data_IF_065246433254
#
_entry.id   IF_065246433254
#
_cell.length_a   1.000
_cell.length_b   1.000
_cell.length_c   1.000
_cell.angle_alpha   90.00
_cell.angle_beta   90.00
_cell.angle_gamma   90.00
#
_symmetry.space_group_name_H-M   'P 1'
#
loop_
_entity.id
_entity.type
_entity.pdbx_description
1 polymer ?
#
# COMPACT_ATOMS: atom_id res chain seq x y z
N UNK A 1 2.59 -18.28 -15.75
CA UNK A 1 3.30 -17.84 -14.49
C UNK A 1 2.86 -18.83 -13.40
N UNK A 2 4.18 -18.94 -12.25
CA UNK A 2 4.08 -20.06 -11.52
C UNK A 2 3.03 -20.30 -10.45
N UNK A 3 2.70 -21.25 -9.92
CA UNK A 3 1.44 -21.11 -8.99
C UNK A 3 2.11 -20.41 -7.81
N UNK A 4 3.45 -20.21 -7.62
CA UNK A 4 4.01 -19.74 -6.70
C UNK A 4 4.58 -17.98 -6.32
N UNK A 5 3.91 -17.02 -7.72
CA UNK A 5 4.30 -15.98 -7.62
C UNK A 5 2.93 -15.13 -8.00
N UNK A 6 3.21 -13.55 -6.97
CA UNK A 6 1.81 -13.10 -7.42
C UNK A 6 1.56 -12.45 -9.20
N UNK A 7 0.88 -12.39 -9.53
CA UNK A 7 0.87 -11.83 -10.42
C UNK A 7 0.82 -10.10 -10.45
N UNK A 8 0.69 -9.43 -9.77
CA UNK A 8 0.72 -7.84 -9.33
C UNK A 8 2.51 -7.57 -9.14
N UNK A 9 3.35 -8.56 -9.03
CA UNK A 9 4.89 -8.54 -8.53
C UNK A 9 5.29 -8.85 -9.61
N UNK A 10 6.34 -7.67 -10.04
CA UNK A 10 7.54 -8.02 -11.25
C UNK A 10 8.80 -8.31 -10.70
N UNK A 11 9.47 -9.11 -11.51
CA UNK A 11 10.96 -8.70 -10.86
C UNK A 11 11.75 -8.03 -11.77
N UNK A 12 13.09 -7.60 -11.30
CA UNK A 12 13.57 -6.38 -11.80
C UNK A 12 14.71 -7.17 -13.09
N UNK A 13 14.51 -8.04 -13.31
CA UNK A 13 14.82 -8.66 -14.86
C UNK A 13 13.87 -8.41 -15.58
N UNK A 14 12.24 -8.36 -15.31
CA UNK A 14 10.90 -8.66 -16.31
C UNK A 14 11.66 -6.75 -16.69
N UNK A 15 11.44 -5.88 -14.99
CA UNK A 15 11.43 -4.45 -16.00
C UNK A 15 12.19 -3.78 -16.12
N UNK A 16 13.78 -3.96 -15.88
CA UNK A 16 14.63 -4.03 -17.14
C UNK A 16 14.62 -4.43 -18.68
N UNK A 17 13.98 -5.29 -18.74
CA UNK A 17 13.86 -5.95 -20.26
C UNK A 17 13.11 -4.88 -21.09
N UNK A 18 11.66 -4.65 -20.38
CA UNK A 18 10.30 -3.50 -20.80
C UNK A 18 10.77 -2.08 -20.55
N UNK A 19 12.17 -1.66 -20.05
CA UNK A 19 12.25 -0.12 -19.78
C UNK A 19 12.42 0.04 -21.41
N UNK A 20 12.25 1.68 -21.42
CA UNK A 20 12.04 2.10 -22.64
C UNK A 20 10.74 2.32 -23.98
N UNK A 21 9.86 1.20 -23.06
CA UNK A 21 8.69 0.75 -24.23
C UNK A 21 7.65 2.02 -23.93
N UNK A 22 7.02 2.74 -25.04
CA UNK A 22 6.44 4.05 -24.86
C UNK A 22 5.12 3.52 -24.00
N UNK A 23 4.29 1.99 -23.88
CA UNK A 23 3.30 2.11 -22.62
C UNK A 23 3.65 1.88 -21.67
N UNK A 24 5.01 1.84 -20.92
CA UNK A 24 5.85 1.56 -19.57
C UNK A 24 5.96 2.93 -18.67
N UNK A 25 5.07 3.24 -17.54
CA UNK A 25 5.37 3.83 -16.88
C UNK A 25 5.95 3.46 -15.22
N UNK A 26 7.51 3.71 -15.17
CA UNK A 26 8.14 3.33 -13.79
C UNK A 26 7.65 4.57 -12.69
N UNK A 27 7.03 4.48 -11.67
CA UNK A 27 6.73 5.61 -10.55
C UNK A 27 8.02 4.74 -9.47
N UNK A 28 8.99 5.95 -8.87
CA UNK A 28 9.01 6.16 -7.67
C UNK A 28 7.90 6.37 -6.67
N UNK A 29 7.54 5.88 -5.70
CA UNK A 29 6.70 5.90 -4.98
C UNK A 29 7.39 6.15 -3.48
N UNK A 30 8.75 6.22 -3.34
CA UNK A 30 9.11 6.18 -1.85
C UNK A 30 8.52 7.18 -1.16
N UNK A 31 8.62 6.93 -0.19
CA UNK A 31 8.16 7.26 1.33
C UNK A 31 8.76 6.63 2.39
N UNK A 32 9.19 7.66 3.68
CA UNK A 32 9.77 6.83 4.60
C UNK A 32 8.79 7.57 6.08
N UNK A 33 9.11 6.84 7.17
CA UNK A 33 8.91 7.58 8.01
C UNK A 33 9.90 7.74 8.91
N UNK A 34 9.73 8.70 9.78
CA UNK A 34 10.97 9.78 10.47
C UNK A 34 11.56 9.25 11.19
N UNK A 35 11.75 7.78 11.42
CA UNK A 35 12.31 6.96 12.11
C UNK A 35 13.97 5.92 11.34
N UNK A 36 13.26 6.13 9.95
CA UNK A 36 14.27 5.79 8.62
C UNK A 36 15.22 6.75 8.71
N UNK A 37 15.04 7.26 8.60
CA UNK A 37 16.28 8.73 8.59
C UNK A 37 16.61 8.78 7.02
N UNK A 38 15.33 8.60 6.48
CA UNK A 38 15.85 8.33 4.73
C UNK A 38 15.02 9.47 3.83
N UNK A 39 15.83 10.48 2.78
CA UNK A 39 15.20 11.34 2.21
C UNK A 39 14.25 11.01 0.62
N UNK A 40 13.58 10.77 0.69
CA UNK A 40 12.84 10.15 -0.85
C UNK A 40 12.87 11.11 -2.18
N UNK A 41 13.55 12.24 -1.89
CA UNK A 41 13.58 13.36 -3.59
C UNK A 41 14.65 13.45 -3.36
N UNK A 42 15.53 13.04 -2.31
CA UNK A 42 17.07 13.35 -2.43
C UNK A 42 17.67 12.07 -2.79
N UNK A 43 16.84 10.74 -2.13
CA UNK A 43 17.70 9.81 -3.48
C UNK A 43 16.82 9.25 -4.42
N UNK A 44 15.62 10.30 -5.31
CA UNK A 44 15.42 9.47 -6.51
C UNK A 44 16.19 10.91 -7.25
N UNK A 45 16.74 11.72 -7.19
CA UNK A 45 17.66 12.81 -7.70
C UNK A 45 19.41 12.57 -7.58
N UNK A 46 19.47 11.81 -6.75
CA UNK A 46 20.83 10.92 -6.68
C UNK A 46 20.68 9.55 -7.50
N UNK A 47 19.89 8.93 -7.70
CA UNK A 47 19.79 8.05 -8.64
C UNK A 47 18.37 7.11 -8.25
N UNK A 48 17.45 7.10 -9.74
CA UNK A 48 16.10 6.02 -9.92
C UNK A 48 16.42 5.45 -10.94
N UNK A 49 15.34 4.43 -11.27
CA UNK A 49 15.24 3.50 -12.21
C UNK A 49 14.82 4.19 -13.18
N UNK A 50 16.04 3.99 -14.31
CA UNK A 50 16.12 4.65 -16.05
C UNK A 50 14.54 5.30 -16.04
N UNK A 51 13.71 5.74 -16.48
CA UNK A 51 12.89 6.79 -17.18
C UNK A 51 11.72 6.38 -15.86
N UNK A 52 11.91 6.29 -14.32
CA UNK A 52 11.08 6.42 -13.39
C UNK A 52 10.62 7.79 -13.28
N UNK A 53 9.52 7.77 -12.64
CA UNK A 53 8.74 9.33 -12.13
C UNK A 53 8.64 9.42 -10.37
N UNK A 54 9.06 10.55 -9.95
CA UNK A 54 8.68 10.08 -8.39
C UNK A 54 7.52 11.01 -8.50
N UNK A 55 6.61 10.05 -7.84
CA UNK A 55 4.87 9.61 -7.62
C UNK A 55 4.99 10.13 -5.84
N UNK A 56 4.94 10.98 -5.52
CA UNK A 56 4.62 11.27 -4.11
C UNK A 56 3.27 11.63 -4.00
N UNK A 57 3.10 10.16 -2.79
CA UNK A 57 1.89 10.22 -2.36
C UNK A 57 1.16 11.18 -1.21
N UNK A 58 2.22 11.80 -0.83
CA UNK A 58 2.12 13.09 0.39
C UNK A 58 1.41 14.26 -0.97
N UNK A 59 1.78 14.42 -1.77
CA UNK A 59 1.75 15.60 -3.06
C UNK A 59 0.03 15.42 -3.78
N UNK A 60 0.16 14.02 -3.90
CA UNK A 60 -1.06 13.72 -4.81
C UNK A 60 -1.57 13.07 -3.71
N UNK A 61 -2.72 13.27 -2.71
CA UNK A 61 -3.83 13.16 -1.72
C UNK A 61 -4.81 14.50 -1.74
N UNK A 62 -5.61 13.84 -0.57
CA UNK A 62 -6.37 14.84 -0.13
C UNK A 62 -6.23 15.36 1.44
N UNK A 63 -6.10 16.93 0.61
CA UNK A 63 -5.19 17.86 1.88
C UNK A 63 -6.44 18.98 2.50
N UNK A 64 -7.36 18.36 2.22
CA UNK A 64 -8.96 19.09 2.67
C UNK A 64 -9.42 18.62 4.09
N UNK A 65 -8.38 17.65 4.63
CA UNK A 65 -8.54 16.75 5.54
C UNK A 65 -7.67 17.29 6.25
N UNK A 66 -7.20 17.29 8.04
CA UNK A 66 -6.16 16.91 8.80
C UNK A 66 -5.88 15.11 8.40
N UNK A 67 -6.36 14.11 7.76
CA UNK A 67 -6.00 12.73 8.02
C UNK A 67 -4.46 12.50 7.00
N UNK A 68 -3.94 11.88 7.41
CA UNK A 68 -2.57 11.30 6.88
C UNK A 68 -2.75 10.83 5.50
N UNK A 69 -2.40 11.05 4.17
CA UNK A 69 -2.21 9.86 2.81
C UNK A 69 -3.91 9.55 2.71
N UNK A 70 -4.60 10.67 2.50
CA UNK A 70 -5.75 10.01 2.29
C UNK A 70 -5.99 10.26 0.61
N UNK A 71 -6.68 9.07 0.15
CA UNK A 71 -6.84 9.37 -1.06
C UNK A 71 -7.75 10.53 -1.79
N UNK A 72 -6.77 11.08 -2.77
CA UNK A 72 -7.20 12.37 -3.49
C UNK A 72 -9.14 11.77 -4.26
N UNK A 73 -9.39 13.61 -4.58
CA UNK A 73 -10.37 13.21 -5.42
C UNK A 73 -9.99 12.85 -6.96
N UNK A 74 -10.92 12.04 -7.23
CA UNK A 74 -11.12 11.64 -8.94
C UNK A 74 -10.53 12.40 -10.11
N UNK A 75 -11.07 13.89 -9.77
CA UNK A 75 -10.82 14.57 -10.87
C UNK A 75 -8.98 15.12 -10.61
N UNK A 76 -8.71 15.02 -9.31
CA UNK A 76 -7.42 15.41 -8.77
C UNK A 76 -6.26 14.58 -9.35
N UNK A 77 -6.86 13.40 -8.51
CA UNK A 77 -5.61 12.26 -9.14
C UNK A 77 -5.69 11.92 -10.82
N UNK A 78 -6.68 12.23 -11.89
CA UNK A 78 -6.71 12.09 -12.68
C UNK A 78 -5.68 13.38 -13.76
N UNK A 79 -5.91 14.69 -12.77
CA UNK A 79 -5.42 15.87 -13.28
C UNK A 79 -4.07 15.58 -13.35
N UNK A 80 -3.26 14.83 -11.83
CA UNK A 80 -2.25 14.74 -11.41
C UNK A 80 -1.34 13.84 -12.10
N UNK A 81 -1.89 12.70 -12.17
CA UNK A 81 -1.40 11.56 -12.85
C UNK A 81 -1.07 11.58 -14.56
N UNK A 82 -2.25 12.66 -15.39
CA UNK A 82 -1.94 13.23 -16.28
C UNK A 82 -0.90 13.83 -16.61
N UNK A 83 -0.84 14.92 -15.66
CA UNK A 83 0.23 15.88 -15.92
C UNK A 83 1.82 15.25 -15.93
N UNK A 84 1.88 13.85 -15.11
CA UNK A 84 2.96 12.78 -15.20
C UNK A 84 3.15 12.24 -16.56
N UNK A 85 2.14 11.73 -17.39
CA UNK A 85 1.80 11.23 -18.86
C UNK A 85 1.35 10.01 -18.49
N UNK A 86 0.78 9.62 -17.54
CA UNK A 86 0.22 8.41 -16.95
C UNK A 86 -1.29 8.65 -17.51
N UNK A 87 -1.50 7.62 -18.25
CA UNK A 87 -2.92 7.09 -18.59
C UNK A 87 -3.66 5.93 -17.70
N UNK A 88 -4.48 5.26 -17.32
CA UNK A 88 -4.85 3.90 -17.32
C UNK A 88 -4.77 2.79 -17.81
N UNK A 89 -4.43 3.26 -19.26
CA UNK A 89 -4.26 2.30 -19.84
C UNK A 89 -2.29 1.42 -19.96
N UNK A 90 -2.00 2.32 -19.34
CA UNK A 90 -0.30 2.14 -19.48
C UNK A 90 -0.48 0.48 -18.50
N UNK A 91 0.74 0.41 -18.98
CA UNK A 91 1.73 -0.89 -17.72
C UNK A 91 2.44 0.33 -16.80
N UNK A 92 1.91 0.31 -15.58
CA UNK A 92 2.22 1.20 -14.20
C UNK A 92 3.21 0.09 -13.52
N UNK A 93 4.37 0.60 -12.91
CA UNK A 93 5.14 -0.32 -12.27
C UNK A 93 5.91 0.43 -10.85
N UNK A 94 5.24 0.54 -9.82
CA UNK A 94 5.93 1.09 -8.75
C UNK A 94 6.56 0.54 -7.94
N UNK A 95 7.49 1.23 -7.53
CA UNK A 95 8.38 0.63 -6.82
C UNK A 95 8.66 2.13 -5.32
N UNK A 96 9.57 1.24 -4.26
CA UNK A 96 9.49 2.30 -3.35
C UNK A 96 11.18 1.72 -3.16
N UNK A 97 11.63 3.05 -2.05
CA UNK A 97 13.08 2.72 -1.86
C UNK A 97 13.16 0.91 -1.03
N UNK A 98 12.59 1.10 0.02
CA UNK A 98 12.50 -0.14 1.10
C UNK A 98 12.65 -1.51 0.02
N UNK A 99 11.32 -1.25 -1.02
CA UNK A 99 10.74 -2.32 -1.47
C UNK A 99 9.63 -2.95 -0.87
N UNK A 100 8.32 -2.72 -0.68
CA UNK A 100 7.17 -3.72 -0.47
C UNK A 100 6.86 -2.84 0.49
N UNK A 101 7.12 -1.29 1.06
CA UNK A 101 6.55 -0.36 1.81
C UNK A 101 5.42 0.68 1.65
N UNK A 102 5.80 1.66 0.67
CA UNK A 102 4.58 2.52 0.50
C UNK A 102 4.29 2.56 -1.01
N UNK A 103 4.97 1.37 -2.09
CA UNK A 103 4.89 1.09 -3.47
C UNK A 103 3.44 0.31 -3.44
N UNK A 104 3.01 -0.66 -2.80
CA UNK A 104 1.50 -1.52 -2.62
C UNK A 104 0.62 -0.11 -2.71
N UNK A 105 0.64 0.58 -1.63
CA UNK A 105 -0.63 2.06 -1.78
C UNK A 105 -0.75 2.61 -2.87
N UNK A 106 0.37 3.21 -3.58
CA UNK A 106 0.13 3.30 -5.05
C UNK A 106 -0.43 2.94 -5.97
N UNK A 107 0.41 1.86 -5.86
CA UNK A 107 -0.29 0.14 -6.60
C UNK A 107 -1.83 0.18 -6.27
N UNK A 108 -2.49 0.45 -4.93
CA UNK A 108 -3.73 -0.05 -4.77
C UNK A 108 -4.78 1.21 -5.59
N UNK A 109 -3.74 2.73 -5.31
CA UNK A 109 -4.61 3.88 -5.39
C UNK A 109 -5.11 3.88 -7.12
N UNK A 110 -3.92 2.95 -8.30
CA UNK A 110 -4.51 3.53 -9.21
C UNK A 110 -5.01 2.25 -9.94
N UNK A 111 -5.46 1.07 -8.90
CA UNK A 111 -6.29 -0.18 -9.37
C UNK A 111 -7.59 0.35 -8.65
N UNK A 112 -7.88 1.37 -7.42
CA UNK A 112 -9.33 1.70 -6.89
C UNK A 112 -9.12 3.13 -8.14
N UNK A 113 -8.20 3.61 -8.89
CA UNK A 113 -8.85 5.29 -9.99
C UNK A 113 -8.95 4.34 -11.53
N UNK A 114 -9.25 2.79 -11.19
CA UNK A 114 -9.40 2.57 -12.26
C UNK A 114 -8.78 1.95 -13.55
N UNK A 115 -7.11 1.97 -13.52
CA UNK A 115 -5.68 1.16 -13.98
C UNK A 115 -5.67 -0.27 -13.95
N UNK A 116 -5.79 -0.85 -14.97
CA UNK A 116 -6.00 -2.41 -14.49
C UNK A 116 -4.43 -3.35 -14.91
N UNK A 117 -3.59 -2.38 -15.77
CA UNK A 117 -1.94 -3.04 -15.27
C UNK A 117 -1.22 -2.36 -14.47
N UNK A 118 -1.50 -2.45 -13.23
CA UNK A 118 -0.72 -1.85 -12.23
C UNK A 118 0.42 -2.77 -11.82
N UNK A 119 1.50 -2.76 -11.50
CA UNK A 119 2.38 -4.20 -10.98
C UNK A 119 3.22 -3.24 -9.89
N UNK A 120 3.66 -3.67 -8.69
CA UNK A 120 4.90 -3.37 -7.51
C UNK A 120 6.18 -3.93 -8.19
N UNK A 121 6.99 -3.38 -8.00
CA UNK A 121 8.70 -4.23 -8.42
C UNK A 121 9.15 -4.81 -7.29
N UNK A 122 9.11 -6.11 -7.16
CA UNK A 122 10.26 -7.19 -6.15
C UNK A 122 11.49 -6.41 -5.89
N UNK A 123 12.27 -5.86 -4.68
CA UNK A 123 12.80 -5.70 -4.38
C UNK A 123 12.92 -3.80 -4.11
N UNK A 124 12.18 -3.47 -4.80
CA UNK A 124 12.21 -1.89 -4.26
C UNK A 124 14.10 -1.18 -4.90
N UNK A 125 13.66 -0.21 -4.93
CA UNK A 125 15.22 0.42 -5.09
C UNK A 125 16.88 -0.33 -4.81
N UNK A 126 16.76 -0.28 -3.29
CA UNK A 126 17.61 -0.83 -2.95
C UNK A 126 18.09 -2.43 -3.46
N UNK A 127 16.96 -3.45 -3.76
CA UNK A 127 17.20 -4.18 -4.72
C UNK A 127 17.93 -3.97 -6.09
N UNK A 128 17.05 -3.22 -6.43
CA UNK A 128 17.60 -2.98 -7.93
C UNK A 128 19.28 -2.35 -7.89
N UNK A 129 19.45 -1.77 -7.03
CA UNK A 129 21.14 -1.09 -6.65
C UNK A 129 21.59 -1.98 -6.21
N UNK A 130 21.37 -3.63 -5.49
CA UNK A 130 22.17 -4.55 -4.90
C UNK A 130 22.24 -5.91 -5.95
N UNK A 131 21.30 -5.52 -7.19
CA UNK A 131 21.93 -6.44 -8.68
C UNK A 131 22.68 -5.75 -9.55
N UNK A 132 22.91 -4.55 -8.88
CA UNK A 132 23.97 -3.82 -9.94
C UNK A 132 23.59 -3.13 -11.15
N UNK A 133 22.18 -3.15 -11.18
CA UNK A 133 21.38 -2.28 -12.64
C UNK A 133 21.93 -0.72 -12.77
N UNK A 134 21.33 -0.10 -13.72
CA UNK A 134 21.90 0.78 -14.41
C UNK A 134 20.63 2.16 -13.40
N UNK A 135 20.99 3.05 -13.22
CA UNK A 135 20.45 4.26 -12.93
C UNK A 135 20.60 5.25 -13.50
N UNK A 136 19.49 6.35 -13.52
CA UNK A 136 19.56 7.60 -13.83
C UNK A 136 18.85 8.59 -13.31
N UNK A 137 19.79 9.75 -13.64
CA UNK A 137 19.76 11.30 -12.49
C UNK A 137 18.87 12.22 -13.44
N UNK A 138 18.74 12.32 -14.58
CA UNK A 138 17.84 12.80 -14.88
C UNK A 138 16.50 12.86 -15.03
N UNK A 139 15.71 13.58 -14.57
CA UNK A 139 14.41 13.58 -14.56
C UNK A 139 14.09 13.23 -15.68
N UNK A 140 12.66 12.38 -15.82
CA UNK A 140 12.47 11.83 -17.55
C UNK A 140 10.80 13.18 -17.36
N UNK A 141 10.67 13.30 -19.07
CA UNK A 141 9.55 14.07 -19.50
C UNK A 141 8.87 13.15 -20.42
N UNK A 142 7.68 13.12 -19.71
CA UNK A 142 6.65 12.27 -20.75
C UNK A 142 5.52 13.26 -21.17
N UNK A 143 5.18 13.61 -22.56
CA UNK A 143 3.76 13.73 -23.09
C UNK A 143 2.71 14.13 -21.75
N UNK A 144 2.22 15.06 -21.38
CA UNK A 144 1.00 15.44 -20.65
C UNK A 144 0.01 13.62 -21.41
N UNK A 145 -0.70 13.09 -20.49
CA UNK A 145 -1.47 12.18 -20.83
C UNK A 145 -2.92 12.36 -20.15
N UNK A 146 -4.03 11.43 -21.24
CA UNK A 146 -5.38 11.86 -20.15
C UNK A 146 -5.61 10.00 -18.54
N UNK A 147 -5.68 10.54 -18.20
CA UNK A 147 -6.29 9.81 -16.77
C UNK A 147 -7.81 9.94 -17.42
N UNK A 148 -8.70 8.49 -17.58
CA UNK A 148 -9.89 8.64 -17.48
C UNK A 148 -10.33 7.88 -16.05
N UNK A 149 -10.81 8.34 -15.32
CA UNK A 149 -11.06 7.67 -13.60
C UNK A 149 -12.15 6.62 -13.82
N UNK A 150 -12.16 5.35 -13.40
CA UNK A 150 -13.29 4.16 -13.31
C UNK A 150 -13.02 4.12 -11.72
N UNK A 151 -13.78 5.03 -10.93
CA UNK A 151 -13.83 4.72 -9.20
C UNK A 151 -13.96 3.95 -8.51
N UNK A 152 -13.35 2.78 -8.19
CA UNK A 152 -13.87 1.80 -7.62
C UNK A 152 -14.67 2.22 -6.27
N UNK A 153 -15.67 2.85 -5.52
CA UNK A 153 -16.09 2.76 -4.06
C UNK A 153 -16.18 2.04 -3.54
N UNK A 154 -16.19 0.32 -3.98
CA UNK A 154 -16.20 -0.55 -3.05
C UNK A 154 -14.93 -0.74 -2.41
N UNK A 155 -13.64 -0.18 -3.04
CA UNK A 155 -12.29 -1.14 -2.39
C UNK A 155 -12.33 -0.21 -1.11
N UNK A 156 -12.76 1.21 -0.93
CA UNK A 156 -12.50 2.07 0.33
C UNK A 156 -13.57 1.96 1.38
N UNK A 157 -13.21 1.58 2.35
CA UNK A 157 -14.02 1.62 3.51
C UNK A 157 -13.21 3.74 4.65
N UNK A 158 -15.09 4.31 4.51
CA UNK A 158 -15.21 5.25 5.12
C UNK A 158 -15.26 5.02 6.70
N UNK A 159 -15.41 5.89 7.51
CA UNK A 159 -15.30 6.08 9.02
C UNK A 159 -16.68 5.47 9.57
N UNK A 160 -17.55 5.52 8.89
CA UNK A 160 -19.34 5.21 9.26
C UNK A 160 -19.30 3.57 8.40
N UNK A 161 -18.47 3.06 7.62
CA UNK A 161 -18.54 1.57 7.09
C UNK A 161 -18.08 0.69 8.11
N UNK A 162 -16.52 1.63 8.94
CA UNK A 162 -15.78 0.71 9.38
C UNK A 162 -16.64 1.41 10.69
N UNK A 163 -17.19 1.86 11.56
CA UNK A 163 -18.16 1.64 12.68
C UNK A 163 -19.18 0.77 12.68
N UNK A 164 -19.90 0.71 11.21
CA UNK A 164 -20.49 -0.95 10.60
C UNK A 164 -20.21 -1.81 10.95
N UNK A 165 -18.63 -2.45 10.18
CA UNK A 165 -18.12 -3.72 10.55
C UNK A 165 -17.69 -3.79 11.87
N UNK A 166 -17.42 -2.51 12.90
CA UNK A 166 -16.93 -3.36 14.01
C UNK A 166 -18.01 -3.57 15.07
N UNK A 167 -18.49 -2.95 14.58
CA UNK A 167 -19.96 -3.61 16.04
C UNK A 167 -21.25 -4.74 15.22
N UNK A 168 -20.66 -4.37 13.26
CA UNK A 168 -21.58 -5.98 13.65
C UNK A 168 -20.59 -7.61 13.17
N UNK A 169 -19.01 -6.85 12.95
CA UNK A 169 -18.34 -8.00 12.76
C UNK A 169 -19.06 -8.41 11.51
N UNK A 170 -19.12 -7.55 10.66
CA UNK A 170 -19.41 -8.14 9.45
C UNK A 170 -18.08 -8.43 8.39
N UNK A 171 -16.91 -8.01 8.22
CA UNK A 171 -15.50 -8.16 7.96
C UNK A 171 -14.73 -8.75 9.25
N UNK A 172 -13.78 -9.26 8.78
CA UNK A 172 -12.36 -9.36 9.47
C UNK A 172 -11.67 -8.02 8.83
N UNK A 173 -10.76 -8.16 10.56
CA UNK A 173 -10.46 -6.41 10.16
C UNK A 173 -8.45 -7.45 10.54
N UNK A 174 -7.70 -6.68 9.49
CA UNK A 174 -6.20 -7.34 9.63
C UNK A 174 -5.94 -5.69 9.50
N UNK A 175 -4.55 -5.62 10.33
CA UNK A 175 -3.78 -4.35 10.88
C UNK A 175 -3.00 -4.18 10.81
N UNK A 176 -2.07 -4.21 9.71
CA UNK A 176 -0.24 -3.62 9.27
C UNK A 176 0.27 -3.76 10.14
N UNK A 177 -0.28 -2.41 11.32
CA UNK A 177 0.81 -2.11 12.38
C UNK A 177 1.88 -2.41 12.67
N UNK A 178 2.38 -2.51 13.85
CA UNK A 178 3.52 -3.07 14.51
C UNK A 178 3.08 -4.10 15.13
N UNK A 179 3.00 -4.99 16.03
CA UNK A 179 2.46 -5.81 17.25
C UNK A 179 2.22 -5.53 18.58
N UNK A 180 3.43 -4.36 19.03
CA UNK A 180 3.30 -3.11 19.96
C UNK A 180 2.33 -2.18 19.78
N UNK A 181 1.88 -1.44 18.40
CA UNK A 181 1.59 0.22 18.47
C UNK A 181 0.17 -1.04 18.81
N UNK A 182 -0.75 -2.38 17.64
CA UNK A 182 -1.54 -2.80 18.31
C UNK A 182 -1.92 -3.08 19.65
N UNK A 183 -0.95 -3.47 19.96
CA UNK A 183 -1.04 -4.18 21.61
C UNK A 183 -0.96 -2.90 22.21
N UNK A 184 -0.84 -2.09 21.92
CA UNK A 184 -0.82 -0.81 23.39
C UNK A 184 0.42 -0.55 23.87
N UNK A 185 1.75 -1.59 23.90
CA UNK A 185 3.08 -1.35 23.94
C UNK A 185 4.20 -0.49 23.50
N UNK A 186 3.76 -0.39 22.48
CA UNK A 186 4.21 0.55 21.83
C UNK A 186 3.33 2.03 21.79
N UNK A 187 4.08 3.41 21.70
CA UNK A 187 3.04 4.62 21.56
C UNK A 187 2.97 4.65 19.89
N UNK A 188 1.91 4.82 19.76
CA UNK A 188 1.18 5.65 18.12
C UNK A 188 2.61 6.74 17.48
N UNK A 189 3.00 6.69 16.31
CA UNK A 189 4.09 7.97 16.07
C UNK A 189 3.33 9.19 16.25
N UNK A 190 2.37 9.48 16.50
CA UNK A 190 1.73 10.78 16.45
C UNK A 190 0.86 11.30 17.59
N UNK A 191 1.63 12.49 18.59
CA UNK A 191 1.35 13.22 19.42
C UNK A 191 0.07 13.05 19.71
N UNK A 192 -0.68 12.65 20.97
CA UNK A 192 -2.18 12.58 20.92
C UNK A 192 -3.21 11.22 20.32
N UNK A 193 -2.82 10.49 19.91
CA UNK A 193 -3.33 9.57 19.27
C UNK A 193 -3.66 8.16 20.45
N UNK A 194 -4.92 7.79 20.36
CA UNK A 194 -5.32 6.74 21.42
C UNK A 194 -4.21 5.20 20.75
N UNK A 195 -3.47 4.38 21.89
CA UNK A 195 -2.65 3.28 21.64
C UNK A 195 -4.03 2.20 21.49
N UNK A 196 -3.27 0.85 21.05
CA UNK A 196 -4.56 -0.05 20.81
C UNK A 196 -4.91 -0.57 19.18
N UNK A 197 -6.30 -1.33 19.20
CA UNK A 197 -6.82 -1.39 17.78
C UNK A 197 -8.42 -1.82 18.11
N UNK A 198 -8.77 -1.65 17.17
CA UNK A 198 -9.89 -1.80 16.90
C UNK A 198 -10.79 -3.21 17.74
N UNK A 199 -11.88 -3.01 17.98
CA UNK A 199 -12.50 -4.42 18.49
C UNK A 199 -12.47 -5.67 17.36
N UNK A 200 -12.11 -6.57 17.72
CA UNK A 200 -11.86 -7.91 16.47
C UNK A 200 -10.83 -8.14 15.51
N UNK A 201 -10.16 -7.13 15.68
CA UNK A 201 -8.84 -6.84 14.43
C UNK A 201 -7.67 -8.06 14.95
N UNK A 202 -6.91 -8.60 13.83
CA UNK A 202 -6.26 -9.56 13.93
C UNK A 202 -4.73 -8.35 13.40
N UNK A 203 -3.55 -8.34 14.24
CA UNK A 203 -2.49 -7.95 14.01
C UNK A 203 -1.63 -9.05 12.67
N UNK A 204 -1.38 -8.36 11.63
CA UNK A 204 -1.01 -8.69 10.69
C UNK A 204 0.45 -7.66 9.78
N UNK A 205 1.19 -7.49 11.24
CA UNK A 205 2.74 -6.42 11.16
C UNK A 205 2.92 -6.72 9.17
N UNK A 206 3.22 -5.25 8.50
CA UNK A 206 3.71 -5.17 7.09
C UNK A 206 5.23 -6.37 6.83
N UNK A 207 5.63 -6.19 7.70
CA UNK A 207 7.33 -6.59 7.90
C UNK A 207 6.86 -8.34 7.67
N UNK A 208 5.49 -8.93 7.77
CA UNK A 208 5.60 -10.07 7.79
C UNK A 208 5.42 -10.69 6.59
N UNK A 209 5.34 -9.45 5.26
CA UNK A 209 4.84 -10.01 3.60
C UNK A 209 5.75 -9.63 2.76
N UNK A 210 6.86 -9.68 3.21
CA UNK A 210 8.72 -9.08 2.45
C UNK A 210 9.36 -9.36 3.02
N UNK A 211 10.82 -10.32 2.65
CA UNK A 211 11.86 -10.44 3.38
C UNK A 211 12.69 -9.58 2.07
N UNK A 212 13.23 -8.96 2.70
CA UNK A 212 14.70 -8.10 2.13
C UNK A 212 14.28 -7.41 1.11
N UNK A 213 12.99 -6.30 0.94
CA UNK A 213 11.72 -6.12 0.33
C UNK A 213 11.15 -6.61 -0.79
N UNK A 214 11.43 -7.90 -0.61
CA UNK A 214 10.97 -8.93 -1.78
C UNK A 214 9.70 -9.52 -0.95
N UNK A 215 8.23 -9.95 -1.99
CA UNK A 215 7.45 -10.32 -1.42
C UNK A 215 7.70 -11.83 -1.33
N UNK A 216 6.95 -12.43 -0.50
CA UNK A 216 6.70 -13.69 -0.39
C UNK A 216 6.12 -14.49 -1.24
N UNK A 217 6.32 -15.97 -1.10
CA UNK A 217 5.82 -16.84 -1.80
C UNK A 217 4.20 -16.58 -1.93
N UNK A 218 3.44 -16.77 -2.59
CA UNK A 218 1.93 -17.57 -2.34
C UNK A 218 1.35 -17.65 -1.01
N UNK A 219 2.14 -19.49 -1.07
CA UNK A 219 2.08 -20.36 -0.39
C UNK A 219 2.60 -20.05 1.52
N UNK A 220 4.00 -18.84 1.08
CA UNK A 220 3.95 -18.11 2.59
C UNK A 220 3.23 -17.03 2.66
N UNK A 221 2.52 -16.65 2.19
CA UNK A 221 1.58 -15.02 2.31
C UNK A 221 0.18 -15.70 2.75
N UNK A 222 -0.36 -16.68 2.51
CA UNK A 222 -1.72 -17.63 2.04
C UNK A 222 -1.26 -18.30 4.28
N UNK A 223 -0.15 -18.57 4.29
CA UNK A 223 0.50 -19.10 5.81
C UNK A 223 0.20 -18.23 6.59
N UNK A 224 1.05 -17.31 6.58
CA UNK A 224 0.65 -15.76 7.49
C UNK A 224 -0.03 -14.98 7.56
N UNK A 225 -1.17 -15.23 6.60
CA UNK A 225 -2.72 -14.57 6.99
C UNK A 225 -3.72 -15.56 7.62
N UNK A 226 -3.73 -17.07 7.40
CA UNK A 226 -4.32 -17.75 7.94
C UNK A 226 -3.93 -17.57 9.37
N UNK A 227 -2.62 -18.29 10.37
CA UNK A 227 -2.03 -18.54 11.24
C UNK A 227 -2.39 -17.10 11.93
N UNK A 228 -2.59 -15.68 11.69
CA UNK A 228 -3.36 -14.82 12.35
C UNK A 228 -4.41 -14.57 12.38
N UNK A 229 -5.25 -16.06 12.16
CA UNK A 229 -6.51 -15.97 11.92
C UNK A 229 -7.22 -15.21 11.24
N UNK A 230 -7.08 -15.09 10.41
CA UNK A 230 -7.69 -14.34 9.09
C UNK A 230 -8.15 -15.46 8.09
N UNK A 231 -9.61 -15.91 7.67
CA UNK A 231 -10.33 -17.13 6.81
C UNK A 231 -10.41 -16.28 5.64
N UNK A 232 -9.48 -16.66 4.55
CA UNK A 232 -9.75 -16.45 3.09
C UNK A 232 -10.86 -16.52 2.37
N UNK A 233 -12.11 -17.20 3.02
CA UNK A 233 -13.29 -17.83 2.33
C UNK A 233 -14.17 -16.46 2.78
N UNK A 234 -14.06 -15.17 4.00
CA UNK A 234 -15.09 -14.48 4.26
C UNK A 234 -14.41 -13.37 3.80
N UNK A 235 -14.87 -11.96 4.10
CA UNK A 235 -14.41 -10.59 3.73
C UNK A 235 -13.41 -10.12 4.03
N UNK A 236 -12.72 -9.56 4.28
CA UNK A 236 -11.11 -8.79 4.95
C UNK A 236 -11.73 -6.64 4.91
N UNK A 237 -11.47 -6.35 5.52
CA UNK A 237 -10.64 -5.10 5.79
C UNK A 237 -9.53 -4.97 6.19
N UNK A 238 -8.71 -4.00 5.49
CA UNK A 238 -7.32 -3.98 5.90
C UNK A 238 -7.36 -2.87 6.25
N UNK A 239 -6.35 -2.70 7.25
CA UNK A 239 -6.18 -1.25 8.25
C UNK A 239 -4.28 -1.00 8.24
N UNK A 240 -4.16 -0.16 8.93
CA UNK A 240 -2.90 0.54 9.65
C UNK A 240 -2.70 1.35 10.03
N UNK A 241 -1.70 2.19 10.08
CA UNK A 241 -1.85 3.85 11.08
C UNK A 241 -2.12 4.63 9.93
N UNK A 242 -2.31 4.70 8.54
CA UNK A 242 -2.45 5.29 7.70
C UNK A 242 -2.98 5.11 6.55
N UNK A 243 -3.31 4.04 6.02
CA UNK A 243 -3.75 3.33 4.95
C UNK A 243 -2.28 3.04 3.93
N UNK A 244 -1.57 3.43 4.08
CA UNK A 244 -0.01 2.80 3.76
C UNK A 244 0.45 1.70 3.48
N UNK A 245 0.50 0.99 4.88
CA UNK A 245 1.27 -0.40 4.86
C UNK A 245 0.13 -1.41 4.92
N UNK A 246 -1.49 -0.89 4.99
CA UNK A 246 -2.68 -1.75 4.62
C UNK A 246 -2.87 -2.51 3.19
N UNK A 247 -2.39 -1.34 2.45
CA UNK A 247 -2.41 -1.86 1.30
C UNK A 247 -0.89 -2.62 0.98
N UNK A 248 -0.02 -3.40 1.62
CA UNK A 248 0.64 -4.73 1.46
C UNK A 248 -0.57 -5.89 1.68
N UNK A 249 -1.20 -5.29 2.90
CA UNK A 249 -1.96 -6.90 3.12
C UNK A 249 -2.96 -7.10 2.15
N UNK A 250 -3.89 -6.09 1.61
CA UNK A 250 -4.39 -5.77 0.39
C UNK A 250 -3.87 -6.41 -0.90
N UNK A 251 -2.50 -6.26 -1.21
CA UNK A 251 -1.60 -6.67 -2.34
C UNK A 251 -1.61 -8.38 -2.12
N UNK A 252 -1.49 -8.70 -1.24
CA UNK A 252 -1.24 -9.90 -0.29
C UNK A 252 -2.89 -10.79 -0.93
N UNK A 253 -3.30 -10.47 -0.30
CA UNK A 253 -5.00 -10.87 -0.74
C UNK A 253 -5.48 -11.12 -1.98
N UNK A 254 -5.01 -10.34 -2.90
CA UNK A 254 -5.63 -9.75 -4.27
C UNK A 254 -4.47 -10.97 -5.00
N UNK A 255 -3.43 -11.27 -4.57
CA UNK A 255 -2.37 -11.92 -5.38
C UNK A 255 -2.49 -13.84 -4.78
N UNK A 256 -3.61 -13.71 -3.71
CA UNK A 256 -3.70 -14.43 -3.64
C UNK A 256 -5.43 -15.25 -4.09
N UNK A 257 -6.31 -13.91 -5.31
CA UNK A 257 -6.94 -14.14 -5.20
C UNK A 257 -8.30 -14.00 -4.50
N UNK A 258 -8.09 -13.42 -3.40
CA UNK A 258 -9.38 -13.09 -2.54
C UNK A 258 -9.21 -11.76 -3.03
N UNK A 259 -11.00 -11.25 -3.73
CA UNK A 259 -11.63 -10.21 -4.03
C UNK A 259 -12.51 -9.67 -2.74
N UNK A 260 -12.89 -9.89 -2.33
CA UNK A 260 -14.00 -9.50 -1.70
C UNK A 260 -12.86 -8.79 -0.38
N UNK A 261 -12.14 -7.99 -0.37
CA UNK A 261 -11.59 -7.20 0.36
C UNK A 261 -11.55 -5.62 0.45
N UNK A 262 -11.50 -4.78 0.75
CA UNK A 262 -11.55 -3.44 1.28
C UNK A 262 -10.33 -2.94 1.86
N UNK A 263 -9.82 -1.50 1.96
CA UNK A 263 -8.73 -0.77 2.69
C UNK A 263 -9.72 0.49 3.08
N UNK A 264 -9.56 0.59 4.27
CA UNK A 264 -9.92 1.84 6.01
C UNK A 264 -8.79 2.30 5.64
N UNK A 265 -9.48 3.51 4.03
CA UNK A 265 -8.42 5.09 4.33
C UNK A 265 -7.58 5.69 5.20
N UNK A 266 -8.67 6.11 5.84
CA UNK A 266 -8.34 7.13 6.99
C UNK A 266 -7.72 5.99 8.24
N UNK A 267 -7.73 4.81 8.73
CA UNK A 267 -6.73 3.84 9.51
C UNK A 267 -7.17 4.31 10.94
N UNK A 268 -5.74 3.45 11.46
CA UNK A 268 -6.12 4.03 12.93
C UNK A 268 -5.35 5.46 13.43
N UNK A 269 -5.13 6.15 12.14
CA UNK A 269 -5.52 8.06 12.16
C UNK A 269 -6.44 8.18 12.41
N UNK A 270 -7.59 8.03 11.55
CA UNK A 270 -8.66 8.25 11.72
C UNK A 270 -9.63 7.92 13.22
N UNK A 271 -9.30 6.59 13.00
CA UNK A 271 -9.87 5.55 14.37
C UNK A 271 -9.21 5.89 15.44
N UNK A 272 -7.91 6.09 16.40
CA UNK A 272 -7.26 6.24 17.39
C UNK A 272 -7.52 7.56 17.51
N UNK A 273 -7.61 8.61 16.62
CA UNK A 273 -7.78 10.24 17.15
C UNK A 273 -8.91 10.48 17.55
N UNK A 274 -10.35 9.96 17.59
CA UNK A 274 -11.47 10.09 18.12
C UNK A 274 -11.93 9.48 19.58
N UNK A 275 -12.73 10.25 20.32
CA UNK A 275 -12.85 10.22 21.45
C UNK A 275 -13.90 8.91 21.02
N UNK A 276 -15.35 8.96 20.68
CA UNK A 276 -16.14 8.13 19.59
C UNK A 276 -15.79 7.22 19.34
N UNK A 277 -14.81 6.67 19.20
CA UNK A 277 -14.70 5.18 18.80
C UNK A 277 -13.89 3.98 19.69
N UNK A 278 -14.46 2.88 19.85
CA UNK A 278 -13.98 1.66 20.69
C UNK A 278 -12.58 1.33 20.36
N UNK A 279 -11.85 1.15 21.58
CA UNK A 279 -10.60 0.39 21.41
C UNK A 279 -10.44 -0.27 22.39
N UNK A 280 -9.59 -1.73 22.11
CA UNK A 280 -9.19 -2.86 22.30
C UNK A 280 -7.59 -2.64 23.08
N UNK A 281 -6.71 -3.31 23.86
CA UNK A 281 -5.36 -3.21 24.29
C UNK A 281 -5.03 -4.81 24.37
N UNK A 282 -3.80 -4.82 24.26
CA UNK A 282 -3.34 -6.60 24.67
C UNK A 282 -3.35 -6.89 23.27
N UNK A 283 -2.71 -8.85 23.44
CA UNK A 283 -2.53 -9.48 22.12
C UNK A 283 -3.68 -9.61 21.57
N UNK A 284 -3.86 -10.01 19.97
CA UNK A 284 -4.90 -10.31 19.76
C UNK A 284 -6.09 -11.92 19.90
N UNK A 285 -7.64 -11.38 19.69
CA UNK A 285 -7.85 -12.28 20.62
C UNK A 285 -7.79 -14.13 20.02
N UNK A 286 -7.55 -14.77 20.61
CA UNK A 286 -7.16 -16.18 20.35
C UNK A 286 -8.53 -16.40 19.51
N UNK A 287 -8.62 -16.96 18.19
CA UNK A 287 -9.33 -17.70 17.21
C UNK A 287 -9.88 -18.84 18.51
N UNK A 288 -11.33 -18.60 19.09
CA UNK A 288 -11.84 -20.04 19.56
C UNK A 288 -11.79 -21.21 18.42
N UNK A 289 -11.03 -21.82 18.39
CA UNK A 289 -11.17 -23.46 17.33
C UNK A 289 -12.68 -24.03 17.44
#
# INVERSE_FOLDING_TARGET
MSESKSRFVVSADWLQAELGKPDLRVLDASFYLPAQKRDADAEYAAGHIPGAIRFDQDKIADHSTSLPHTIPSRDYFATEAGRLGISEKDRIVVYDGIGLFASPRVWWLFRVMGAKNVFVLDGGLDGWKAEGRPLETATPSHAPAVFTPDFDASRVVTLDSMRDIVSSGAMQIADARSAGRFAATEPEPRAGMRSGHMPGARSLPSGSFANQGRFKSLPELRQTIEDAGIDLSKPVVTSCGSGITAAIITLALESLGHHDNKLYDGSWSEWGSRDDTPIVTGPPTPVKA
#
